data_IF_403882184535
#
_entry.id   IF_403882184535
#
_cell.length_a   1.000
_cell.length_b   1.000
_cell.length_c   1.000
_cell.angle_alpha   90.00
_cell.angle_beta   90.00
_cell.angle_gamma   90.00
#
_symmetry.space_group_name_H-M   'P 1'
#
loop_
_entity.id
_entity.type
_entity.pdbx_description
1 polymer ?
#
# COMPACT_ATOMS: atom_id res chain seq x y z
N UNK A 1 28.80 -15.48 2.01
CA UNK A 1 27.73 -15.36 1.29
C UNK A 1 27.08 -14.71 1.88
N UNK A 2 27.49 -13.67 1.46
CA UNK A 2 26.35 -13.03 1.53
C UNK A 2 24.91 -13.25 1.71
N UNK A 3 24.94 -13.38 2.60
CA UNK A 3 24.27 -13.63 2.78
C UNK A 3 23.22 -12.75 2.49
N UNK A 4 22.38 -12.58 2.10
CA UNK A 4 21.79 -11.54 2.19
C UNK A 4 20.96 -10.96 2.80
N UNK A 5 20.57 -10.65 3.34
CA UNK A 5 20.32 -10.56 4.57
C UNK A 5 19.11 -9.57 4.47
N UNK A 6 18.19 -10.31 3.80
CA UNK A 6 16.98 -9.23 4.12
C UNK A 6 16.34 -10.20 5.25
N UNK A 7 14.96 -9.43 5.73
CA UNK A 7 14.51 -10.01 6.88
C UNK A 7 13.47 -10.55 6.52
N UNK A 8 13.27 -11.49 6.40
CA UNK A 8 12.39 -12.40 6.13
C UNK A 8 10.89 -12.16 6.92
N UNK A 9 10.82 -11.84 8.16
CA UNK A 9 9.75 -11.89 9.22
C UNK A 9 8.88 -10.46 8.31
N UNK A 10 9.74 -9.33 8.68
CA UNK A 10 9.53 -8.22 8.09
C UNK A 10 8.84 -8.12 6.58
N UNK A 11 9.80 -9.21 5.94
CA UNK A 11 9.02 -9.12 4.43
C UNK A 11 7.52 -9.72 4.49
N UNK A 12 7.37 -11.13 5.48
CA UNK A 12 6.14 -11.67 5.74
C UNK A 12 4.92 -10.90 5.95
N UNK A 13 5.78 -10.26 6.63
CA UNK A 13 4.49 -8.86 7.38
C UNK A 13 3.86 -8.02 6.22
N UNK A 14 4.79 -7.43 5.65
CA UNK A 14 4.07 -7.00 4.18
C UNK A 14 3.32 -7.85 3.34
N UNK A 15 3.94 -8.86 2.82
CA UNK A 15 3.29 -10.00 2.06
C UNK A 15 1.59 -10.22 2.50
N UNK A 16 1.53 -10.83 3.92
CA UNK A 16 0.54 -11.00 5.05
C UNK A 16 -0.61 -9.34 4.83
N UNK A 17 0.31 -8.61 4.98
CA UNK A 17 -0.80 -7.20 4.71
C UNK A 17 -0.98 -6.72 3.15
N UNK A 18 -0.75 -6.97 2.57
CA UNK A 18 -0.92 -7.15 0.95
C UNK A 18 -2.01 -8.53 0.62
N UNK A 19 -2.08 -9.37 1.03
CA UNK A 19 -3.00 -10.20 0.90
C UNK A 19 -4.24 -10.38 0.78
N UNK A 20 -4.73 -9.48 0.89
CA UNK A 20 -6.02 -9.15 0.36
C UNK A 20 -6.89 -8.47 -0.14
N UNK A 21 -8.26 -9.08 -0.70
CA UNK A 21 -8.85 -8.28 -1.80
C UNK A 21 -9.45 -6.62 -1.51
N UNK A 22 -9.51 -6.06 -0.64
CA UNK A 22 -9.76 -4.59 -0.52
C UNK A 22 -8.40 -3.75 -0.16
N UNK A 23 -7.41 -5.03 0.38
CA UNK A 23 -6.07 -4.23 0.50
C UNK A 23 -5.48 -4.12 -0.80
N UNK A 24 -5.79 -5.03 -1.86
CA UNK A 24 -5.24 -4.84 -2.52
C UNK A 24 -5.81 -3.99 -3.93
N UNK A 25 -6.92 -3.52 -3.74
CA UNK A 25 -7.81 -2.37 -4.49
C UNK A 25 -7.07 -1.26 -3.74
N UNK A 26 -6.95 -1.01 -2.71
CA UNK A 26 -6.50 -0.10 -1.29
C UNK A 26 -4.84 0.35 -2.12
N UNK A 27 -4.44 -0.57 -2.36
CA UNK A 27 -2.90 -0.30 -3.10
C UNK A 27 -2.69 -0.23 -4.28
N UNK A 28 -3.98 -0.44 -5.38
CA UNK A 28 -3.92 0.04 -6.67
C UNK A 28 -4.13 1.40 -6.60
N UNK A 29 -5.49 1.66 -5.89
CA UNK A 29 -5.72 3.25 -6.16
C UNK A 29 -4.65 4.24 -5.39
N UNK A 30 -3.78 3.67 -4.44
CA UNK A 30 -2.81 4.80 -3.81
C UNK A 30 -1.60 4.92 -4.81
N UNK A 31 -1.68 4.62 -5.74
CA UNK A 31 -0.47 4.32 -6.78
C UNK A 31 -0.62 5.34 -7.53
N UNK A 32 -1.86 6.50 -7.80
CA UNK A 32 -2.08 7.72 -8.29
C UNK A 32 -2.04 8.73 -7.70
N UNK A 33 -1.91 8.28 -6.16
CA UNK A 33 -1.69 9.53 -5.43
C UNK A 33 -2.53 9.50 -3.99
N UNK A 34 -1.76 10.27 -3.05
CA UNK A 34 -2.75 10.30 -1.63
C UNK A 34 -4.15 10.59 -1.65
N UNK A 35 -4.64 10.01 -0.88
CA UNK A 35 -6.46 9.94 -0.58
C UNK A 35 -6.61 9.79 0.69
N UNK A 36 -7.57 10.62 1.01
CA UNK A 36 -8.24 10.11 2.38
C UNK A 36 -9.19 8.88 2.76
N UNK A 37 -9.36 8.74 3.20
CA UNK A 37 -10.19 7.36 3.74
C UNK A 37 -11.63 7.27 2.87
N UNK A 38 -12.19 8.55 3.46
CA UNK A 38 -13.79 8.83 2.31
C UNK A 38 -12.79 9.01 0.65
N UNK A 39 -11.97 8.81 0.35
CA UNK A 39 -12.16 9.13 -1.20
C UNK A 39 -11.67 7.70 -1.66
N UNK A 40 -10.77 7.01 -0.80
CA UNK A 40 -10.69 5.62 -0.96
C UNK A 40 -12.08 4.92 -1.07
N UNK A 41 -12.91 4.85 0.14
CA UNK A 41 -13.61 3.97 0.66
C UNK A 41 -15.03 4.51 -0.92
N UNK A 42 -15.15 5.14 -0.99
CA UNK A 42 -15.37 6.32 -2.50
C UNK A 42 -14.94 5.15 -3.67
N UNK A 43 -13.74 4.86 -3.96
CA UNK A 43 -13.44 4.34 -5.08
C UNK A 43 -13.24 2.84 -5.21
N UNK A 44 -13.17 2.51 -3.62
CA UNK A 44 -13.24 1.00 -3.73
C UNK A 44 -14.72 0.30 -3.37
N UNK A 45 -15.37 1.41 -3.33
CA UNK A 45 -17.06 0.67 -3.39
C UNK A 45 -17.01 0.16 -1.33
N UNK A 46 -16.25 0.48 -0.66
CA UNK A 46 -16.28 0.32 1.00
C UNK A 46 -16.83 1.01 1.31
N UNK A 47 -17.13 0.88 2.85
CA UNK A 47 -17.75 1.62 4.13
C UNK A 47 -16.32 2.08 4.41
N UNK A 48 -16.23 3.56 5.04
CA UNK A 48 -15.21 3.84 5.71
C UNK A 48 -14.49 3.66 6.82
N UNK A 49 -15.34 2.77 7.56
CA UNK A 49 -15.18 1.50 8.51
C UNK A 49 -13.93 0.66 8.36
N UNK A 50 -14.53 0.20 7.52
CA UNK A 50 -13.95 -0.88 6.37
C UNK A 50 -11.99 -0.38 5.55
N UNK A 51 -12.40 0.23 5.26
CA UNK A 51 -11.47 1.18 4.81
C UNK A 51 -10.74 1.48 5.72
N UNK A 52 -10.96 2.24 6.99
CA UNK A 52 -9.78 2.44 8.23
C UNK A 52 -9.39 1.26 8.77
N UNK A 53 -10.05 0.17 9.06
CA UNK A 53 -9.37 -0.79 9.60
C UNK A 53 -8.51 -1.06 8.80
N UNK A 54 -8.72 -1.47 7.25
CA UNK A 54 -7.60 -2.16 6.30
C UNK A 54 -6.38 -1.10 6.37
N UNK A 55 -6.50 0.09 6.23
CA UNK A 55 -5.54 0.98 6.24
C UNK A 55 -4.64 0.87 7.62
N UNK A 56 -5.39 0.87 8.69
CA UNK A 56 -4.20 0.48 9.68
C UNK A 56 -3.57 -0.67 9.92
N UNK A 57 -4.23 -2.27 9.41
CA UNK A 57 -3.11 -2.93 9.14
C UNK A 57 -2.42 -2.58 8.44
N UNK A 58 -2.34 -2.29 7.19
CA UNK A 58 -1.53 -1.96 6.07
C UNK A 58 -0.48 -0.70 6.55
N UNK A 59 -0.75 0.04 7.05
CA UNK A 59 0.31 1.41 8.38
C UNK A 59 1.46 0.70 8.99
N UNK A 60 0.76 -0.39 10.24
CA UNK A 60 1.53 -1.16 10.79
C UNK A 60 2.23 -2.21 10.30
N UNK A 61 2.15 -2.69 8.38
CA UNK A 61 3.24 -3.39 8.13
C UNK A 61 3.61 -2.26 7.19
N UNK A 62 3.97 -1.55 7.68
CA UNK A 62 4.77 0.12 6.74
C UNK A 62 4.48 -0.62 5.11
N UNK A 63 2.99 -1.26 4.59
CA UNK A 63 3.02 -0.56 3.37
C UNK A 63 2.98 0.83 3.05
N UNK A 64 1.64 1.67 3.81
CA UNK A 64 0.92 2.72 4.03
C UNK A 64 2.01 3.69 4.82
N UNK A 65 1.94 5.06 4.40
CA UNK A 65 2.05 5.98 5.80
C UNK A 65 0.91 7.32 5.84
N UNK A 66 0.76 7.62 6.44
CA UNK A 66 -0.07 8.82 6.78
C UNK A 66 0.35 10.41 6.58
N UNK A 67 0.17 11.51 6.40
CA UNK A 67 -0.27 12.73 6.39
C UNK A 67 -0.77 13.18 6.93
N UNK A 68 -0.79 14.54 8.03
CA UNK A 68 -2.05 14.82 8.33
C UNK A 68 -1.99 16.02 8.12
N UNK A 69 -3.00 16.81 7.43
CA UNK A 69 -3.09 18.65 7.46
C UNK A 69 -4.04 18.83 7.27
N UNK A 70 -4.04 19.62 8.87
CA UNK A 70 -5.82 20.37 9.15
C UNK A 70 -6.46 18.87 9.96
N UNK A 71 -7.48 18.56 9.61
CA UNK A 71 -8.51 17.34 9.72
C UNK A 71 -8.61 16.47 9.39
N UNK A 72 -7.48 16.54 7.90
CA UNK A 72 -7.30 15.42 7.08
C UNK A 72 -6.73 14.29 7.31
N UNK A 73 -6.86 13.53 6.67
CA UNK A 73 -5.19 12.44 7.15
C UNK A 73 -5.64 11.83 5.30
N UNK A 74 -4.20 12.21 4.73
CA UNK A 74 -3.80 11.12 3.76
C UNK A 74 -3.05 10.28 3.51
N UNK A 75 -3.38 9.14 2.91
CA UNK A 75 -2.78 8.26 2.80
C UNK A 75 -1.83 7.69 1.88
N UNK A 76 -1.00 7.67 1.87
CA UNK A 76 -0.26 7.26 0.44
C UNK A 76 0.79 5.64 0.79
N UNK A 77 1.40 5.30 -0.07
CA UNK A 77 2.18 4.15 -0.42
C UNK A 77 3.37 4.70 0.43
N UNK A 78 4.26 3.67 1.11
CA UNK A 78 5.08 3.90 1.91
C UNK A 78 5.96 4.03 0.63
N UNK A 79 7.18 5.22 0.79
CA UNK A 79 8.37 5.45 -0.01
C UNK A 79 9.39 4.02 -0.25
N UNK A 80 9.41 3.71 0.38
CA UNK A 80 10.19 2.01 0.27
C UNK A 80 9.78 1.44 -1.05
N UNK A 81 8.44 1.03 -1.31
CA UNK A 81 7.84 0.25 -2.13
C UNK A 81 7.77 0.78 -3.37
N UNK A 82 8.07 2.37 -3.78
CA UNK A 82 7.43 2.88 -4.94
C UNK A 82 9.53 3.39 -5.40
N UNK A 83 9.33 2.88 -5.93
CA UNK A 83 11.19 3.94 -6.80
C UNK A 83 10.80 4.72 -7.54
N UNK A 84 11.54 5.25 -8.43
CA UNK A 84 11.47 6.54 -9.00
C UNK A 84 10.46 6.03 -10.36
N UNK A 85 10.73 4.65 -10.26
CA UNK A 85 9.82 4.49 -11.99
C UNK A 85 8.55 3.65 -11.60
N UNK A 86 7.91 3.73 -10.37
CA UNK A 86 6.61 3.09 -10.02
C UNK A 86 5.66 3.65 -10.71
N UNK A 87 5.62 4.79 -10.82
CA UNK A 87 4.36 5.18 -11.83
C UNK A 87 4.11 4.53 -13.10
N UNK A 88 5.26 4.13 -13.66
CA UNK A 88 5.41 3.34 -15.13
C UNK A 88 5.48 1.96 -14.62
N UNK A 89 6.09 1.21 -13.69
CA UNK A 89 6.11 -0.42 -13.93
C UNK A 89 5.17 -0.47 -13.12
N UNK A 90 4.14 -0.10 -12.24
CA UNK A 90 3.77 -0.49 -11.84
C UNK A 90 4.06 -1.65 -10.32
N UNK A 91 4.85 -2.01 -9.93
CA UNK A 91 5.28 -3.00 -9.35
C UNK A 91 5.30 -2.08 -7.84
N UNK A 92 5.62 -3.20 -6.66
CA UNK A 92 5.93 -2.84 -5.38
C UNK A 92 7.32 -3.63 -4.55
N UNK A 93 8.26 -2.55 -4.44
CA UNK A 93 9.67 -3.15 -4.38
C UNK A 93 9.14 -3.64 -2.60
N UNK A 94 9.27 -4.66 -1.96
CA UNK A 94 9.12 -5.14 -0.76
C UNK A 94 10.15 -5.07 0.21
N UNK A 95 11.23 -5.56 -0.92
CA UNK A 95 13.06 -5.29 0.00
C UNK A 95 13.26 -6.72 0.02
N UNK A 96 12.40 -7.81 -0.25
CA UNK A 96 12.69 -9.17 -0.37
C UNK A 96 12.10 -9.71 -2.07
N UNK A 97 11.72 -9.10 -2.66
CA UNK A 97 10.46 -9.65 -3.90
C UNK A 97 9.69 -8.18 -4.30
N UNK A 98 9.44 -8.37 -5.39
CA UNK A 98 8.92 -7.74 -5.88
C UNK A 98 7.13 -7.98 -6.77
N UNK A 99 6.44 -7.28 -6.09
CA UNK A 99 5.03 -7.20 -6.86
C UNK A 99 4.40 -6.59 -7.66
N UNK A 100 3.99 -7.10 -8.74
CA UNK A 100 3.22 -6.11 -9.70
C UNK A 100 2.25 -6.44 -9.56
N UNK A 101 1.72 -4.79 -9.54
CA UNK A 101 0.30 -4.95 -9.24
C UNK A 101 -0.46 -4.06 -10.59
N UNK A 102 -1.29 -5.27 -11.46
CA UNK A 102 -1.64 -4.25 -13.07
C UNK A 102 -2.97 -3.21 -12.42
N UNK A 103 -2.55 -2.34 -13.95
CA UNK A 103 -3.65 -1.52 -13.66
C UNK A 103 -5.29 -1.86 -13.24
N UNK A 104 -5.73 -1.22 -12.65
CA UNK A 104 -7.13 -1.64 -12.54
C UNK A 104 -8.29 -1.44 -14.03
N UNK A 105 -7.67 -0.89 -15.36
CA UNK A 105 -8.35 -0.64 -16.47
C UNK A 105 -7.67 -1.80 -16.87
N UNK A 106 -7.10 -2.66 -16.80
CA UNK A 106 -6.78 -3.73 -17.82
C UNK A 106 -7.43 -4.65 -17.78
#
# INVERSE_FOLDING_TARGET
MATTSFDANFCAERLKAIGDPHRLKIISALRYGEMTVTDLAELIEAENMTVSHHLKILKYAKVVEVRREGRFMYYRLHEDLVGADSQKSMFLDLGCCRLEVPDRKA
#
